data_IF_177692879036
#
_entry.id   IF_177692879036
#
_cell.length_a   1.000
_cell.length_b   1.000
_cell.length_c   1.000
_cell.angle_alpha   90.00
_cell.angle_beta   90.00
_cell.angle_gamma   90.00
#
_symmetry.space_group_name_H-M   'P 1'
#
loop_
_entity.id
_entity.type
_entity.pdbx_description
1 polymer ?
#
# COMPACT_ATOMS: atom_id res chain seq x y z
N UNK A 1 -5.29 22.68 -11.72
CA UNK A 1 -5.23 22.08 -11.63
C UNK A 1 -4.11 22.01 -10.91
N UNK A 2 -3.79 21.93 -11.00
CA UNK A 2 -3.17 21.86 -10.69
C UNK A 2 -3.24 20.46 -10.19
N UNK A 3 -3.69 19.91 -10.35
CA UNK A 3 -3.40 19.23 -9.97
C UNK A 3 -2.30 18.37 -10.36
N UNK A 4 -1.72 18.91 -11.37
CA UNK A 4 -0.56 18.50 -11.47
C UNK A 4 0.56 18.38 -10.66
N UNK A 5 0.79 19.93 -10.19
CA UNK A 5 1.66 19.82 -9.65
C UNK A 5 1.96 19.42 -8.40
N UNK A 6 0.99 19.26 -8.03
CA UNK A 6 0.93 18.31 -6.70
C UNK A 6 0.67 17.04 -7.08
N UNK A 7 0.75 16.60 -8.34
CA UNK A 7 0.97 15.30 -8.69
C UNK A 7 2.22 14.71 -8.21
N UNK A 8 2.92 15.49 -7.65
CA UNK A 8 4.36 14.64 -6.88
C UNK A 8 4.29 14.36 -5.78
N UNK A 9 3.21 15.03 -5.32
CA UNK A 9 3.36 14.68 -4.06
C UNK A 9 1.62 14.19 -4.29
N UNK A 10 1.01 14.07 -5.13
CA UNK A 10 -0.10 13.54 -5.44
C UNK A 10 -0.43 12.32 -6.30
N UNK A 11 0.33 11.56 -5.73
CA UNK A 11 0.16 10.47 -5.49
C UNK A 11 -0.91 10.20 -4.58
N UNK A 12 -1.34 10.99 -4.15
CA UNK A 12 -2.18 10.89 -3.29
C UNK A 12 -3.92 11.35 -3.80
N UNK A 13 -4.40 10.78 -4.75
CA UNK A 13 -5.74 10.97 -4.90
C UNK A 13 -6.26 10.51 -4.23
N UNK A 14 -8.00 10.60 -4.29
CA UNK A 14 -8.84 9.98 -2.99
C UNK A 14 -9.03 8.32 -3.22
N UNK A 15 -8.73 8.59 -4.45
CA UNK A 15 -8.73 7.15 -4.85
C UNK A 15 -7.46 6.32 -4.47
N UNK A 16 -6.40 7.25 -4.33
CA UNK A 16 -5.40 5.78 -3.90
C UNK A 16 -5.00 6.32 -2.25
N UNK A 17 -5.92 7.19 -1.81
CA UNK A 17 -5.28 7.44 -0.24
C UNK A 17 -6.28 6.41 0.18
N UNK A 18 -7.29 6.39 -0.37
CA UNK A 18 -8.43 4.91 -0.11
C UNK A 18 -7.45 3.95 -0.10
N UNK A 19 -7.02 3.51 -1.09
CA UNK A 19 -6.19 2.03 -1.49
C UNK A 19 -5.19 2.09 -0.42
N UNK A 20 -4.23 2.96 -0.01
CA UNK A 20 -3.13 3.19 1.09
C UNK A 20 -3.58 2.92 2.10
N UNK A 21 -5.01 3.76 2.40
CA UNK A 21 -5.15 3.23 4.00
C UNK A 21 -6.01 1.73 4.00
N UNK A 22 -6.66 1.25 3.05
CA UNK A 22 -6.74 -0.30 3.37
C UNK A 22 -5.70 -1.65 3.11
N UNK A 23 -4.49 -0.82 2.57
CA UNK A 23 -3.86 -1.69 2.80
C UNK A 23 -2.86 -1.97 3.76
N UNK A 24 -3.42 -0.41 4.77
CA UNK A 24 -2.04 -0.32 6.27
C UNK A 24 -3.07 -1.35 7.28
N UNK A 25 -4.84 -1.06 6.89
CA UNK A 25 -6.19 -1.67 7.25
C UNK A 25 -5.58 -3.35 7.51
N UNK A 26 -5.35 -3.37 6.61
CA UNK A 26 -5.26 -4.98 5.78
C UNK A 26 -3.97 -5.68 6.51
N UNK A 27 -2.87 -4.94 6.83
CA UNK A 27 -1.94 -5.36 7.85
C UNK A 27 -1.95 -5.07 9.41
N UNK A 28 -3.14 -4.65 9.99
CA UNK A 28 -3.08 -4.31 11.15
C UNK A 28 -3.61 -5.81 11.11
N UNK A 29 -4.91 -6.11 10.25
CA UNK A 29 -6.34 -7.08 10.70
C UNK A 29 -5.14 -8.62 10.90
N UNK A 30 -4.18 -8.31 9.86
CA UNK A 30 -3.43 -9.88 9.78
C UNK A 30 -2.45 -9.58 10.87
N UNK A 31 -2.17 -8.82 11.89
CA UNK A 31 -1.44 -9.03 13.33
C UNK A 31 -0.23 -8.42 12.71
N UNK A 32 0.50 -8.05 11.64
CA UNK A 32 1.71 -7.87 11.45
C UNK A 32 2.17 -6.44 11.32
N UNK A 33 3.93 -6.39 11.87
CA UNK A 33 4.36 -5.24 11.70
C UNK A 33 4.77 -5.01 10.36
N UNK A 34 4.90 -3.30 10.10
CA UNK A 34 5.68 -3.40 8.68
C UNK A 34 7.19 -4.03 8.87
N UNK A 35 7.98 -4.27 9.46
CA UNK A 35 9.05 -5.54 9.46
C UNK A 35 8.66 -6.72 9.22
N UNK A 36 7.84 -7.05 9.45
CA UNK A 36 7.98 -8.46 9.50
C UNK A 36 7.09 -8.58 8.06
N UNK A 37 6.25 -7.82 7.88
CA UNK A 37 5.88 -7.69 5.95
C UNK A 37 7.05 -8.04 5.27
N UNK A 38 7.58 -6.73 5.80
CA UNK A 38 9.05 -6.51 4.51
C UNK A 38 10.15 -7.97 4.44
N UNK A 39 10.01 -8.59 5.39
CA UNK A 39 10.39 -9.74 5.69
C UNK A 39 9.98 -10.69 4.71
N UNK A 40 8.75 -10.86 4.74
CA UNK A 40 7.67 -11.89 4.03
C UNK A 40 7.78 -11.29 2.78
N UNK A 41 8.21 -10.72 2.38
CA UNK A 41 7.97 -9.95 0.89
C UNK A 41 9.73 -10.04 0.62
N UNK A 42 10.30 -10.22 1.05
CA UNK A 42 11.67 -9.81 0.58
C UNK A 42 12.54 -8.41 -0.03
N UNK A 43 11.55 -7.24 0.68
CA UNK A 43 12.16 -5.94 0.68
C UNK A 43 12.54 -4.91 2.23
N UNK A 44 13.00 -4.14 1.61
CA UNK A 44 13.53 -3.41 3.26
C UNK A 44 12.09 -2.62 3.71
N UNK A 45 12.42 -2.50 4.80
CA UNK A 45 11.25 -1.86 5.87
C UNK A 45 10.49 -0.49 5.32
N UNK A 46 11.41 0.00 4.58
CA UNK A 46 11.10 1.77 4.45
C UNK A 46 10.33 1.43 2.98
N UNK A 47 10.43 0.30 2.23
CA UNK A 47 9.78 0.24 1.14
C UNK A 47 8.31 -0.17 2.00
N UNK A 48 8.16 -0.61 2.67
CA UNK A 48 6.46 -0.57 3.26
C UNK A 48 6.19 0.20 4.04
N UNK A 49 6.61 1.54 4.39
CA UNK A 49 6.66 2.48 5.09
C UNK A 49 6.44 3.45 3.98
N UNK A 50 7.09 3.63 3.16
CA UNK A 50 6.88 4.54 1.81
C UNK A 50 5.61 4.08 0.98
N UNK A 51 5.15 3.14 1.16
CA UNK A 51 4.20 2.38 0.42
C UNK A 51 2.82 2.92 1.12
N UNK A 52 3.24 2.95 2.83
CA UNK A 52 1.83 3.19 3.39
C UNK A 52 1.65 4.44 3.53
N UNK A 53 2.89 5.22 3.24
CA UNK A 53 2.91 6.79 3.56
C UNK A 53 2.43 7.39 1.88
N UNK A 54 1.95 6.40 0.94
CA UNK A 54 1.56 7.28 -0.15
C UNK A 54 2.89 7.35 -0.84
N UNK A 55 3.83 7.47 -0.56
CA UNK A 55 4.92 8.19 -1.41
C UNK A 55 5.59 7.39 -2.35
N UNK A 56 5.21 6.07 -2.42
CA UNK A 56 5.68 4.95 -3.41
C UNK A 56 4.42 4.34 -3.88
N UNK A 57 4.31 4.10 -5.22
CA UNK A 57 3.25 3.13 -5.69
C UNK A 57 3.67 1.91 -5.50
N UNK A 58 2.46 1.33 -6.03
CA UNK A 58 2.14 -0.23 -5.51
C UNK A 58 2.04 -0.94 -7.20
N UNK A 59 2.74 -1.83 -7.88
CA UNK A 59 2.14 -2.52 -9.06
C UNK A 59 1.18 -3.63 -8.91
N UNK A 60 0.91 -4.09 -9.60
CA UNK A 60 -0.38 -5.02 -9.17
C UNK A 60 0.42 -6.22 -8.90
N UNK A 61 1.62 -6.60 -9.38
CA UNK A 61 2.26 -8.42 -9.16
C UNK A 61 2.64 -8.11 -7.65
N UNK A 62 3.22 -6.43 -7.42
CA UNK A 62 3.34 -6.67 -5.59
C UNK A 62 2.09 -6.70 -4.71
N UNK A 63 0.60 -6.08 -5.35
CA UNK A 63 -0.35 -5.93 -4.46
C UNK A 63 -0.83 -7.24 -4.88
N UNK A 64 -0.93 -8.31 -5.28
CA UNK A 64 -1.24 -9.88 -4.84
C UNK A 64 -0.50 -10.37 -4.32
N UNK A 65 0.66 -10.15 -4.14
CA UNK A 65 1.25 -10.47 -2.65
C UNK A 65 0.80 -9.84 -1.62
N UNK A 66 0.64 -8.70 -1.77
CA UNK A 66 0.28 -8.32 -0.05
C UNK A 66 -1.43 -9.17 0.20
N UNK A 67 -2.00 -8.96 -1.65
CA UNK A 67 -3.03 -9.35 -0.63
C UNK A 67 -3.24 -10.99 -0.04
N UNK A 68 -2.34 -11.45 -0.58
CA UNK A 68 -2.59 -12.80 -0.11
C UNK A 68 -1.82 -12.83 0.81
N UNK A 69 -0.97 -12.44 1.57
CA UNK A 69 0.12 -12.33 2.59
C UNK A 69 -1.06 -11.52 3.74
N UNK A 70 -2.13 -10.73 3.33
CA UNK A 70 -2.54 -10.17 4.57
C UNK A 70 -4.28 -10.87 4.27
N UNK A 71 -4.35 -12.38 3.67
CA UNK A 71 -5.87 -12.77 3.44
C UNK A 71 -6.76 -11.93 2.95
N UNK A 72 -6.88 -11.30 1.93
CA UNK A 72 -7.72 -10.05 1.90
C UNK A 72 -8.10 -10.44 0.08
N UNK A 73 -9.04 -10.55 -0.52
CA UNK A 73 -9.13 -10.79 -1.69
C UNK A 73 -8.71 -8.93 -2.50
N UNK A 74 -8.49 -8.79 -3.74
CA UNK A 74 -8.25 -7.66 -4.56
C UNK A 74 -9.43 -6.73 -4.32
N UNK A 75 -10.36 -7.13 -4.66
CA UNK A 75 -11.64 -5.86 -3.87
C UNK A 75 -11.40 -5.32 -2.85
N UNK A 76 -11.03 -5.82 -2.07
CA UNK A 76 -11.01 -5.64 -0.76
C UNK A 76 -9.94 -3.70 -0.70
N UNK A 77 -8.96 -3.73 -1.63
CA UNK A 77 -7.88 -2.75 -1.52
C UNK A 77 -8.32 -1.84 -2.29
N UNK A 78 -9.62 -2.03 -3.24
CA UNK A 78 -9.94 -0.68 -4.58
C UNK A 78 -11.37 -0.75 -4.50
N UNK A 79 -11.89 0.22 -5.04
CA UNK A 79 -13.56 0.83 -4.45
C UNK A 79 -14.11 0.63 -5.97
#
# INVERSE_FOLDING_TARGET
MDDLQYMSKSIQTREYAYFVEKLRKARLDAGLSQTQVAKKIGRPQSHISNIESGQQRVDVIELKRFAKLYNKSINYFIK
#
